data_IF_459669043194
#
_entry.id   IF_459669043194
#
_cell.length_a   1.000
_cell.length_b   1.000
_cell.length_c   1.000
_cell.angle_alpha   90.00
_cell.angle_beta   90.00
_cell.angle_gamma   90.00
#
_symmetry.space_group_name_H-M   'P 1'
#
loop_
_entity.id
_entity.type
_entity.pdbx_description
1 polymer ?
#
# COMPACT_ATOMS: atom_id res chain seq x y z
N UNK A 1 0.46 13.44 18.49
CA UNK A 1 1.71 12.02 18.24
C UNK A 1 1.32 11.37 17.48
N UNK A 2 1.94 10.70 16.37
CA UNK A 2 1.52 9.89 15.33
C UNK A 2 1.76 8.48 16.49
N UNK A 3 1.33 7.53 16.13
CA UNK A 3 1.09 6.15 16.60
C UNK A 3 1.34 5.03 15.14
N UNK A 4 2.25 4.47 14.78
CA UNK A 4 1.84 3.55 13.91
C UNK A 4 1.84 2.09 14.39
N UNK A 5 1.13 1.31 13.36
CA UNK A 5 0.93 -0.02 13.77
C UNK A 5 1.16 -0.51 12.75
N UNK A 6 2.09 -2.53 12.80
CA UNK A 6 2.03 -3.15 11.49
C UNK A 6 1.10 -4.49 11.72
N UNK A 7 0.61 -4.68 10.61
CA UNK A 7 -0.21 -6.01 10.48
C UNK A 7 0.40 -7.04 9.54
N UNK A 8 0.31 -8.16 9.78
CA UNK A 8 1.19 -8.88 9.31
C UNK A 8 0.16 -10.39 9.22
N UNK A 9 0.80 -11.51 9.01
CA UNK A 9 0.35 -12.95 8.93
C UNK A 9 0.11 -12.81 10.66
N UNK A 10 1.49 -12.76 11.42
CA UNK A 10 1.48 -12.92 13.03
C UNK A 10 0.43 -12.17 13.43
N UNK A 11 0.07 -10.97 13.05
CA UNK A 11 -0.29 -9.96 14.03
C UNK A 11 -0.98 -9.23 13.15
N UNK A 12 -2.45 -9.86 13.11
CA UNK A 12 -3.60 -9.40 12.68
C UNK A 12 -4.11 -8.59 12.51
N UNK A 13 -4.76 -7.80 11.94
CA UNK A 13 -6.56 -6.91 12.61
C UNK A 13 -7.75 -7.11 12.89
N UNK A 14 -8.37 -7.05 14.33
CA UNK A 14 -9.44 -7.78 14.15
C UNK A 14 -10.42 -6.82 13.31
N UNK A 15 -11.38 -6.93 13.24
CA UNK A 15 -12.73 -7.33 12.35
C UNK A 15 -13.05 -5.71 11.73
N UNK A 16 -13.06 -4.65 12.62
CA UNK A 16 -13.03 -3.32 13.05
C UNK A 16 -12.36 -2.79 12.29
N UNK A 17 -10.77 -3.20 13.01
CA UNK A 17 -9.61 -2.71 12.06
C UNK A 17 -9.01 -2.86 10.57
N UNK A 18 -9.57 -4.03 9.95
CA UNK A 18 -9.97 -4.24 9.30
C UNK A 18 -10.55 -3.27 8.01
N UNK A 19 -11.90 -3.67 8.31
CA UNK A 19 -12.87 -2.80 7.76
C UNK A 19 -12.54 -1.30 7.89
N UNK A 20 -12.06 -0.60 9.04
CA UNK A 20 -11.66 0.73 9.22
C UNK A 20 -10.75 1.20 7.84
N UNK A 21 -9.68 0.09 7.84
CA UNK A 21 -8.53 0.22 6.83
C UNK A 21 -8.76 0.13 5.37
N UNK A 22 -9.86 -0.71 4.95
CA UNK A 22 -10.49 -1.02 3.65
C UNK A 22 -11.13 0.92 3.69
N UNK A 23 -12.08 1.20 4.23
CA UNK A 23 -12.72 2.10 3.99
C UNK A 23 -11.97 3.31 4.16
N UNK A 24 -10.92 3.33 4.76
CA UNK A 24 -9.53 4.25 4.92
C UNK A 24 -8.90 4.49 3.00
N UNK A 25 -8.71 3.89 2.78
CA UNK A 25 -7.91 3.78 2.07
C UNK A 25 -9.03 4.01 0.82
N UNK A 26 -10.03 3.32 0.33
CA UNK A 26 -10.91 3.83 -0.55
C UNK A 26 -11.27 5.31 -1.08
N UNK A 27 -11.29 5.69 1.14
CA UNK A 27 -11.87 7.04 1.09
C UNK A 27 -10.91 7.84 0.36
N UNK A 28 -9.53 7.65 0.70
CA UNK A 28 -8.39 8.64 0.36
C UNK A 28 -7.33 8.23 -0.62
N UNK A 29 -7.61 7.73 -1.57
CA UNK A 29 -6.67 7.44 -2.72
C UNK A 29 -7.86 7.80 -3.90
N UNK A 30 -9.30 7.88 -3.53
CA UNK A 30 -9.42 9.17 -4.44
C UNK A 30 -9.68 8.67 -6.02
N UNK A 31 -9.09 9.08 -6.97
CA UNK A 31 -9.51 8.25 -8.41
C UNK A 31 -8.34 7.65 -8.91
N UNK A 32 -6.96 7.30 -7.81
CA UNK A 32 -6.07 6.78 -8.17
C UNK A 32 -6.19 5.59 -7.48
N UNK A 33 -7.33 5.25 -7.01
CA UNK A 33 -7.89 3.74 -6.23
C UNK A 33 -8.52 2.96 -6.87
N UNK A 34 -8.74 1.83 -6.49
CA UNK A 34 -9.53 0.68 -6.64
C UNK A 34 -11.11 0.55 -6.20
N UNK A 35 -11.85 -0.43 -6.70
CA UNK A 35 -12.67 -0.56 -5.65
C UNK A 35 -13.05 -1.45 -4.23
N UNK A 36 -13.39 -1.27 -3.53
CA UNK A 36 -12.96 -1.62 -2.20
C UNK A 36 -12.92 -3.36 -1.99
N UNK A 37 -13.95 -3.98 -3.06
CA UNK A 37 -13.47 -5.24 -3.10
C UNK A 37 -12.03 -5.40 -3.27
N UNK A 38 -11.33 -4.78 -4.53
CA UNK A 38 -9.58 -5.06 -4.96
C UNK A 38 -8.57 -4.70 -3.47
N UNK A 39 -9.15 -3.54 -3.06
CA UNK A 39 -8.49 -3.41 -1.62
C UNK A 39 -8.79 -4.83 -0.31
N UNK A 40 -9.58 -5.14 -0.57
CA UNK A 40 -9.55 -6.20 0.82
C UNK A 40 -9.06 -7.33 -0.37
N UNK A 41 -9.19 -7.53 -1.54
CA UNK A 41 -8.16 -8.83 -1.64
C UNK A 41 -6.71 -8.08 -1.59
N UNK A 42 -6.16 -6.94 -1.31
CA UNK A 42 -4.47 -6.82 -1.07
C UNK A 42 -4.75 -6.84 0.47
N UNK A 43 -5.59 -6.45 0.46
CA UNK A 43 -4.79 -6.81 2.71
C UNK A 43 -5.04 -8.26 2.64
N UNK A 44 -6.16 -8.96 2.45
CA UNK A 44 -5.89 -10.14 2.51
C UNK A 44 -5.09 -11.27 2.42
N UNK A 45 -4.12 -10.75 0.85
CA UNK A 45 -3.41 -11.08 0.19
C UNK A 45 -1.89 -10.80 1.29
N UNK A 46 -2.09 -9.85 2.26
CA UNK A 46 -0.86 -9.52 2.68
C UNK A 46 -0.83 -9.98 4.51
N UNK A 47 -2.33 -10.34 4.47
CA UNK A 47 -2.14 -11.14 6.14
C UNK A 47 -2.75 -12.73 5.64
N UNK A 48 -2.40 -13.15 4.24
CA UNK A 48 -2.26 -14.97 4.15
C UNK A 48 -4.35 -15.02 4.70
N UNK A 49 -4.58 -14.12 4.18
CA UNK A 49 -6.26 -14.76 4.64
C UNK A 49 -6.75 -15.30 3.12
N UNK A 50 -5.92 -15.39 2.13
CA UNK A 50 -5.94 -15.74 1.04
C UNK A 50 -5.00 -16.71 0.45
N UNK A 51 -4.48 -17.87 -0.20
CA UNK A 51 -3.58 -18.61 -0.66
C UNK A 51 -2.72 -16.88 -1.21
N UNK A 52 -1.51 -16.69 -0.63
CA UNK A 52 -0.40 -16.41 -0.89
C UNK A 52 0.84 -15.99 -0.25
N UNK A 53 2.22 -14.74 -0.73
CA UNK A 53 3.20 -15.03 -0.23
C UNK A 53 2.97 -13.64 1.32
N UNK A 54 2.33 -13.27 1.34
CA UNK A 54 2.18 -12.43 1.97
C UNK A 54 2.09 -11.03 2.05
N UNK A 55 3.13 -10.35 3.22
CA UNK A 55 3.35 -8.86 3.20
C UNK A 55 3.22 -8.00 4.60
N UNK A 56 2.59 -7.10 4.56
CA UNK A 56 2.27 -6.06 5.98
C UNK A 56 1.11 -4.71 5.25
N UNK A 57 0.86 -4.61 6.09
CA UNK A 57 0.19 -3.33 6.29
C UNK A 57 0.61 -2.11 7.49
N UNK A 58 1.02 -1.29 7.15
CA UNK A 58 1.71 -0.16 8.28
C UNK A 58 0.77 0.74 8.14
N UNK A 59 0.26 1.11 9.28
CA UNK A 59 -1.10 2.11 9.63
C UNK A 59 -0.54 3.38 10.62
N UNK A 60 -0.43 4.49 9.96
CA UNK A 60 -0.65 5.23 11.31
C UNK A 60 -1.75 6.24 11.76
N UNK A 61 -1.64 6.30 12.77
CA UNK A 61 -3.02 7.06 13.84
C UNK A 61 -2.74 8.66 14.24
N UNK A 62 -3.59 9.19 14.36
CA UNK A 62 -3.47 10.69 15.15
C UNK A 62 -4.73 10.64 15.27
N UNK A 63 -4.78 10.86 16.81
CA UNK A 63 -5.95 10.91 17.73
C UNK A 63 -6.93 9.85 17.42
N UNK A 64 -6.21 8.52 17.50
CA UNK A 64 -7.23 7.33 17.18
C UNK A 64 -8.16 7.15 16.23
N UNK A 65 -7.95 7.92 15.04
CA UNK A 65 -7.89 7.81 13.77
C UNK A 65 -6.98 7.50 12.59
N UNK A 66 -7.45 7.06 11.67
CA UNK A 66 -6.03 6.37 10.63
C UNK A 66 -5.89 7.85 9.51
N UNK A 67 -4.68 8.24 9.97
CA UNK A 67 -3.84 9.26 9.23
C UNK A 67 -3.25 9.18 8.21
N UNK A 68 -2.96 7.74 7.44
CA UNK A 68 -2.44 7.34 6.57
C UNK A 68 -2.14 5.74 6.74
N UNK A 69 -1.38 5.13 5.77
CA UNK A 69 -1.78 3.35 5.59
C UNK A 69 -0.61 2.87 4.55
N UNK A 70 -0.42 1.95 4.47
CA UNK A 70 1.02 1.71 3.29
C UNK A 70 0.67 0.37 3.06
N UNK A 71 0.18 -0.59 2.01
CA UNK A 71 -0.24 -2.28 1.85
C UNK A 71 1.09 -2.54 0.90
N UNK A 72 2.22 -3.24 1.82
CA UNK A 72 3.07 -4.19 1.06
C UNK A 72 2.49 -5.55 0.78
N UNK A 73 2.72 -5.86 0.04
CA UNK A 73 2.66 -7.49 -1.21
C UNK A 73 3.84 -7.79 -1.87
N UNK A 74 4.61 -9.48 -0.62
CA UNK A 74 5.40 -10.19 -1.24
C UNK A 74 5.04 -10.74 -2.67
N UNK A 75 6.22 -10.32 -3.51
CA UNK A 75 5.84 -11.63 -4.90
C UNK A 75 5.76 -12.60 -5.16
N UNK A 76 6.76 -13.09 -4.28
CA UNK A 76 7.45 -14.75 -4.41
C UNK A 76 8.30 -14.95 -5.01
N UNK A 77 9.23 -13.93 -5.84
CA UNK A 77 10.30 -14.05 -6.60
C UNK A 77 11.15 -13.33 -5.99
N UNK A 78 12.60 -13.19 -6.85
CA UNK A 78 13.19 -12.64 -6.33
C UNK A 78 14.72 -12.37 -7.60
N UNK A 79 14.97 -11.15 -7.60
CA UNK A 79 16.06 -11.16 -8.65
C UNK A 79 15.83 -9.91 -9.43
N UNK A 80 14.42 -11.05 -10.74
CA UNK A 80 14.05 -10.53 -12.35
C UNK A 80 13.38 -9.49 -11.82
N UNK A 81 12.51 -9.78 -10.48
CA UNK A 81 11.41 -9.17 -10.41
C UNK A 81 11.11 -8.92 -8.95
N UNK A 82 11.17 -7.50 -8.70
CA UNK A 82 12.08 -7.00 -7.11
C UNK A 82 10.87 -7.91 -5.75
N UNK A 83 11.11 -8.71 -5.31
CA UNK A 83 10.85 -9.35 -3.98
C UNK A 83 9.42 -8.48 -3.53
N UNK A 84 9.19 -7.12 -3.20
CA UNK A 84 8.02 -6.42 -2.72
C UNK A 84 6.89 -5.77 -3.98
N UNK A 85 6.09 -5.24 -3.66
CA UNK A 85 5.41 -4.54 -4.74
C UNK A 85 4.60 -3.62 -3.39
N UNK A 86 4.48 -2.43 -3.88
CA UNK A 86 3.87 -1.24 -2.71
C UNK A 86 2.43 -1.09 -3.45
N UNK A 87 1.67 -1.46 -2.63
CA UNK A 87 0.26 -1.48 -3.64
C UNK A 87 -0.34 -0.51 -3.08
N UNK A 88 -0.57 0.02 -2.37
CA UNK A 88 -1.58 1.17 -1.92
C UNK A 88 -1.11 2.08 -0.74
N UNK A 89 -0.80 3.37 -0.65
CA UNK A 89 -0.13 4.82 -0.40
C UNK A 89 -1.49 5.63 -0.04
N UNK A 90 -1.41 6.00 1.22
CA UNK A 90 -2.56 7.07 1.26
C UNK A 90 -2.26 7.91 2.43
N UNK A 91 -2.66 9.23 2.42
CA UNK A 91 -2.69 9.98 3.57
C UNK A 91 -3.97 10.84 3.94
N UNK A 92 -4.53 10.60 4.76
CA UNK A 92 -5.76 11.64 5.05
C UNK A 92 -5.66 12.41 4.94
N UNK A 93 -6.98 13.31 3.88
CA UNK A 93 -6.38 14.69 3.21
C UNK A 93 -6.74 15.48 3.92
N UNK A 94 -6.97 15.46 5.38
CA UNK A 94 -6.62 16.52 6.53
C UNK A 94 -5.46 16.82 7.23
N UNK A 95 -4.12 15.87 6.53
CA UNK A 95 -3.04 15.44 7.20
C UNK A 95 -1.94 15.58 6.31
N UNK A 96 -2.48 15.77 4.93
CA UNK A 96 -0.95 16.03 3.84
C UNK A 96 -0.61 17.12 4.18
N UNK A 97 0.49 17.32 3.92
CA UNK A 97 1.56 18.15 3.74
C UNK A 97 2.45 18.21 5.13
N UNK A 98 2.00 17.34 6.26
CA UNK A 98 2.46 17.02 7.42
C UNK A 98 3.93 16.37 7.66
N UNK A 99 4.02 15.85 6.03
CA UNK A 99 5.03 14.23 5.94
C UNK A 99 4.76 13.15 6.42
N UNK A 100 3.86 12.59 6.86
CA UNK A 100 2.88 11.44 6.92
C UNK A 100 3.15 10.15 6.05
N UNK A 101 3.35 10.90 4.28
CA UNK A 101 4.13 9.97 3.60
C UNK A 101 4.80 9.78 3.56
N UNK A 102 5.34 10.59 3.42
CA UNK A 102 7.24 10.24 3.48
C UNK A 102 7.48 9.44 4.90
N UNK A 103 7.10 9.13 6.08
CA UNK A 103 7.59 8.81 6.85
C UNK A 103 7.01 7.27 6.31
N UNK A 104 5.69 6.86 6.24
CA UNK A 104 5.07 5.57 6.26
C UNK A 104 6.15 4.82 4.87
N UNK A 105 6.29 5.88 4.34
CA UNK A 105 7.47 5.23 2.93
C UNK A 105 9.12 4.56 3.47
N UNK A 106 9.07 5.48 4.37
CA UNK A 106 10.90 5.27 4.95
C UNK A 106 10.79 3.94 5.60
N UNK A 107 9.50 4.28 6.50
CA UNK A 107 9.04 2.60 7.43
C UNK A 107 8.83 1.76 7.06
N UNK A 108 8.32 1.58 5.33
CA UNK A 108 7.69 0.66 4.69
C UNK A 108 8.90 0.21 4.13
N UNK A 109 10.07 0.88 3.94
CA UNK A 109 10.98 0.45 2.95
C UNK A 109 12.13 -0.62 3.84
N UNK A 110 12.28 0.12 5.00
CA UNK A 110 12.81 -0.46 6.60
C UNK A 110 12.36 -1.60 6.59
N UNK A 111 10.73 -1.77 6.71
CA UNK A 111 10.20 -3.53 6.91
C UNK A 111 10.15 -4.61 5.84
N UNK A 112 10.34 -3.90 4.72
CA UNK A 112 10.43 -4.89 3.07
C UNK A 112 11.86 -5.43 3.47
N UNK A 113 12.00 -6.80 3.16
CA UNK A 113 13.15 -7.36 2.75
C UNK A 113 13.36 -7.35 1.04
N UNK A 114 14.42 -6.88 0.83
CA UNK A 114 14.90 -6.98 -1.01
C UNK A 114 14.39 -5.82 -0.92
N UNK A 115 13.82 -5.18 -2.66
CA UNK A 115 13.51 -4.75 -3.34
C UNK A 115 12.02 -4.11 -3.43
N UNK A 116 11.65 -3.11 -4.22
CA UNK A 116 10.04 -2.66 -4.13
C UNK A 116 9.94 -2.35 -5.52
N UNK A 117 8.52 -2.71 -6.06
CA UNK A 117 8.52 -1.99 -7.02
C UNK A 117 6.90 -1.56 -6.96
N UNK A 118 6.23 -0.42 -7.51
CA UNK A 118 5.00 -0.11 -7.34
C UNK A 118 4.84 0.47 -8.64
N UNK A 119 3.46 0.48 -8.88
CA UNK A 119 2.63 1.67 -9.94
C UNK A 119 2.53 2.55 -9.78
N UNK A 120 2.51 3.46 -10.57
CA UNK A 120 1.71 4.84 -9.84
C UNK A 120 1.79 5.93 -11.83
N UNK A 121 0.39 6.20 -11.40
CA UNK A 121 -0.06 7.17 -12.98
C UNK A 121 0.77 8.30 -13.36
N UNK A 122 0.78 8.48 -14.45
CA UNK A 122 2.07 9.50 -14.63
C UNK A 122 1.46 11.23 -14.17
N UNK A 123 0.57 10.88 -14.25
CA UNK A 123 -0.08 12.39 -13.64
C UNK A 123 -0.66 12.68 -12.19
N UNK A 124 -0.33 11.26 -11.24
CA UNK A 124 -0.14 11.18 -10.24
C UNK A 124 0.83 11.84 -9.11
N UNK A 125 0.50 13.14 -8.42
CA UNK A 125 1.38 13.70 -7.55
C UNK A 125 2.78 13.01 -7.07
N UNK A 126 1.91 12.21 -5.84
CA UNK A 126 2.52 11.11 -5.45
C UNK A 126 3.76 10.68 -5.86
N UNK A 127 3.95 11.10 -7.07
CA UNK A 127 5.05 10.08 -7.79
C UNK A 127 6.39 11.14 -7.53
N UNK A 128 6.63 12.69 -6.80
CA UNK A 128 7.50 13.41 -6.52
C UNK A 128 8.12 12.88 -5.22
N UNK A 129 6.77 12.15 -4.52
CA UNK A 129 7.46 11.90 -2.92
C UNK A 129 8.11 10.13 -3.56
N UNK A 130 7.74 9.50 -4.36
CA UNK A 130 8.31 7.97 -4.84
C UNK A 130 9.48 8.51 -4.89
N UNK A 131 9.75 9.60 -6.07
CA UNK A 131 11.40 10.19 -6.60
C UNK A 131 12.18 10.17 -5.53
N UNK A 132 11.53 11.36 -4.39
CA UNK A 132 12.29 11.92 -3.35
C UNK A 132 12.79 10.75 -2.59
N UNK A 133 11.95 9.53 -2.36
CA UNK A 133 13.10 8.32 -1.54
C UNK A 133 13.91 7.49 -2.21
N UNK A 134 14.07 7.75 -3.49
CA UNK A 134 14.75 6.73 -4.23
C UNK A 134 14.14 5.69 -5.02
N UNK A 135 12.97 5.47 -5.61
CA UNK A 135 12.23 5.11 -6.51
C UNK A 135 12.46 6.14 -7.63
N UNK A 136 12.94 5.41 -9.04
CA UNK A 136 12.96 5.70 -10.54
C UNK A 136 12.18 4.58 -11.19
N UNK A 137 11.83 5.55 -12.23
CA UNK A 137 10.79 5.00 -13.50
C UNK A 137 11.83 4.03 -14.31
N UNK A 138 11.98 2.83 -13.74
CA UNK A 138 13.08 1.83 -14.74
C UNK A 138 11.54 1.01 -16.00
N UNK A 139 11.12 0.75 -16.06
CA UNK A 139 9.60 0.53 -16.92
C UNK A 139 8.58 1.18 -16.82
N UNK A 140 8.13 0.87 -18.19
CA UNK A 140 6.51 1.23 -18.54
C UNK A 140 6.11 0.13 -18.26
N UNK A 141 4.64 -0.04 -17.38
CA UNK A 141 3.51 -0.79 -17.15
C UNK A 141 3.11 -0.60 -18.67
N UNK A 142 2.56 -1.74 -19.06
CA UNK A 142 1.80 -2.15 -20.07
C UNK A 142 0.89 -3.40 -20.24
N UNK A 143 -0.81 -2.80 -19.98
CA UNK A 143 -1.47 -3.99 -19.48
C UNK A 143 -2.20 -4.11 -20.94
N UNK A 144 -2.60 -5.56 -20.98
CA UNK A 144 -3.71 -6.00 -21.69
C UNK A 144 -4.54 -6.48 -21.22
N UNK A 145 -5.88 -6.14 -21.35
CA UNK A 145 -7.44 -6.70 -20.43
C UNK A 145 -8.26 -7.40 -21.46
N UNK A 146 -7.95 -8.88 -20.74
CA UNK A 146 -9.06 -9.29 -21.35
C UNK A 146 -10.18 -9.49 -21.44
N UNK A 147 -10.78 -9.47 -22.44
CA UNK A 147 -12.36 -9.41 -22.43
C UNK A 147 -13.07 -10.85 -22.28
N UNK A 148 -14.07 -10.96 -21.10
CA UNK A 148 -14.32 -11.90 -20.25
C UNK A 148 -15.57 -12.08 -21.07
N UNK A 149 -15.97 -12.67 -22.38
CA UNK A 149 -17.07 -12.99 -22.75
C UNK A 149 -17.57 -14.14 -22.12
N UNK A 150 -18.96 -14.20 -21.78
CA UNK A 150 -19.32 -15.30 -21.28
C UNK A 150 -20.59 -16.13 -21.89
#
# INVERSE_FOLDING_TARGET
MIQTKVFNTENKPIRTEKENLIDFLFKNLQEYGDPKSDIEKAINYALKETESFGGFALVSYSDNEISGAVIVNQTGMKGYVPENILVYIATHKNHRGEGIGKMLMQKAIDLAEGNIALHVEPDNPARFLYEKVGFSSKYIEMRLVKSTNN
#
